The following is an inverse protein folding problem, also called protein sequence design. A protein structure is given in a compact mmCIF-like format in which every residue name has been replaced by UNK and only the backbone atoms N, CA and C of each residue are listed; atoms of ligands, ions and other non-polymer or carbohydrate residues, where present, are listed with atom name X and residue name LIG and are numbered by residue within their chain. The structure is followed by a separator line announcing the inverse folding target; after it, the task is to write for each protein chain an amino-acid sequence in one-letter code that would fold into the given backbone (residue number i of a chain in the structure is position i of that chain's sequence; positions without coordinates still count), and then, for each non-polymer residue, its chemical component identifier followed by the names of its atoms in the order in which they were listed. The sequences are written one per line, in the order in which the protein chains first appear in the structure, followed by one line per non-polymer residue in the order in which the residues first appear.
data_IF_398001029951
#
_entry.id   IF_398001029951
#
_cell.length_a   1.000
_cell.length_b   1.000
_cell.length_c   1.000
_cell.angle_alpha   90.00
_cell.angle_beta   90.00
_cell.angle_gamma   90.00
#
_symmetry.space_group_name_H-M   'P 1'
#
loop_
_entity.id
_entity.type
_entity.pdbx_description
1 polymer ?
#
# COMPACT_ATOMS: atom_id res chain seq x y z
N UNK A 1 -63.17 2.46 19.28
CA UNK A 1 -62.29 2.11 20.14
C UNK A 1 -60.64 1.23 19.31
N UNK A 2 -61.00 1.32 18.11
CA UNK A 2 -59.71 0.70 17.23
C UNK A 2 -59.19 2.43 16.71
N UNK A 3 -59.50 3.75 16.69
CA UNK A 3 -58.92 4.46 16.56
C UNK A 3 -57.84 5.15 17.55
N UNK A 4 -58.00 4.70 19.01
CA UNK A 4 -57.07 5.11 20.38
C UNK A 4 -55.65 4.05 20.06
N UNK A 5 -56.06 2.81 19.47
CA UNK A 5 -54.43 2.04 19.21
C UNK A 5 -53.80 2.28 18.41
N UNK A 6 -54.37 3.24 16.90
CA UNK A 6 -53.62 4.01 16.32
C UNK A 6 -52.33 4.77 16.92
N UNK A 7 -52.85 5.41 18.23
CA UNK A 7 -52.48 6.63 18.21
C UNK A 7 -51.54 6.53 19.32
N UNK A 8 -52.05 5.39 20.26
CA UNK A 8 -50.65 4.59 21.04
C UNK A 8 -49.28 4.41 20.17
N UNK A 9 -49.48 3.62 19.28
CA UNK A 9 -48.53 3.34 18.46
C UNK A 9 -47.66 4.34 17.92
N UNK A 10 -47.97 5.83 17.80
CA UNK A 10 -47.11 6.66 17.11
C UNK A 10 -46.37 6.89 18.34
N UNK A 11 -46.79 7.19 19.70
CA UNK A 11 -46.15 7.53 21.12
C UNK A 11 -45.51 6.43 21.34
N UNK A 12 -45.10 5.65 21.01
CA UNK A 12 -44.84 4.37 21.70
C UNK A 12 -42.91 4.52 21.41
N UNK A 13 -42.12 5.00 20.60
CA UNK A 13 -40.91 5.27 19.90
C UNK A 13 -39.55 5.81 21.28
N UNK A 14 -40.29 5.64 22.03
CA UNK A 14 -38.95 6.02 23.21
C UNK A 14 -38.63 4.90 24.16
N UNK A 15 -37.54 4.53 23.85
CA UNK A 15 -35.86 3.61 24.15
C UNK A 15 -35.92 4.62 25.21
N UNK A 16 -35.80 3.68 26.73
CA UNK A 16 -34.98 4.46 28.17
C UNK A 16 -33.83 3.87 27.83
N UNK A 17 -32.48 4.41 28.69
CA UNK A 17 -31.92 4.12 28.82
C UNK A 17 -31.53 2.58 29.80
N UNK A 18 -30.79 1.83 28.87
CA UNK A 18 -30.59 0.77 29.65
C UNK A 18 -31.59 -0.60 29.00
N UNK A 19 -32.94 0.31 28.57
CA UNK A 19 -33.70 -0.85 28.13
C UNK A 19 -33.31 -1.67 27.01
N UNK A 20 -33.54 -3.18 27.55
CA UNK A 20 -32.84 -3.87 26.41
C UNK A 20 -33.52 -4.16 24.86
N UNK A 21 -33.44 -4.28 23.57
CA UNK A 21 -33.62 -3.94 22.21
C UNK A 21 -34.14 -4.90 21.56
N UNK A 22 -32.92 -5.71 21.87
CA UNK A 22 -32.95 -7.29 20.82
C UNK A 22 -31.94 -7.89 21.80
N UNK A 23 -32.25 -9.37 22.06
CA UNK A 23 -30.95 -10.45 22.84
C UNK A 23 -30.30 -11.53 21.47
N UNK A 24 -29.19 -11.71 21.46
CA UNK A 24 -29.28 -12.73 21.02
C UNK A 24 -29.53 -13.88 20.90
N UNK A 25 -30.34 -14.27 19.61
CA UNK A 25 -31.15 -15.37 19.26
C UNK A 25 -32.56 -14.78 19.43
N UNK A 26 -33.06 -13.85 19.24
CA UNK A 26 -34.29 -12.94 18.90
C UNK A 26 -34.59 -12.80 17.54
N UNK A 27 -35.45 -13.37 17.22
CA UNK A 27 -36.03 -13.14 15.90
C UNK A 27 -36.46 -11.03 15.59
N UNK A 28 -35.59 -10.76 14.63
CA UNK A 28 -36.23 -9.47 13.98
C UNK A 28 -37.14 -9.03 13.28
N UNK A 29 -37.77 -8.24 14.37
CA UNK A 29 -38.88 -7.85 14.10
C UNK A 29 -39.14 -6.75 13.14
N UNK A 30 -40.04 -6.73 11.95
CA UNK A 30 -39.97 -4.83 11.29
C UNK A 30 -39.95 -3.83 12.39
N UNK A 31 -40.64 -3.54 13.25
CA UNK A 31 -40.52 -2.94 14.46
C UNK A 31 -39.53 -2.78 14.88
N UNK A 32 -38.60 -3.73 15.66
CA UNK A 32 -36.80 -3.53 16.58
C UNK A 32 -36.18 -3.25 14.57
N UNK A 33 -36.49 -3.13 13.94
CA UNK A 33 -35.48 -2.81 12.70
C UNK A 33 -36.23 -1.57 12.24
N UNK A 34 -36.75 -0.83 12.87
CA UNK A 34 -37.38 0.64 12.92
C UNK A 34 -36.57 1.60 14.31
N UNK A 35 -36.99 0.59 15.25
CA UNK A 35 -36.18 0.84 16.40
C UNK A 35 -34.74 1.19 16.54
N UNK A 36 -34.19 0.25 15.77
CA UNK A 36 -32.82 -0.48 15.92
C UNK A 36 -32.04 0.98 14.52
N UNK A 37 -32.96 1.32 14.08
CA UNK A 37 -32.77 2.40 12.60
C UNK A 37 -32.47 3.20 13.03
N UNK A 38 -33.48 3.80 13.75
CA UNK A 38 -34.36 4.98 14.42
C UNK A 38 -32.75 5.47 15.42
N UNK A 39 -32.45 4.43 16.90
CA UNK A 39 -31.66 4.62 17.91
C UNK A 39 -30.06 4.61 16.63
N UNK A 40 -29.89 3.99 15.73
CA UNK A 40 -28.53 4.32 15.22
C UNK A 40 -28.52 5.80 14.37
N UNK A 41 -29.40 6.14 13.82
CA UNK A 41 -29.58 7.87 13.47
C UNK A 41 -29.93 8.64 14.85
N UNK A 42 -30.21 8.34 15.78
CA UNK A 42 -30.16 9.11 17.12
C UNK A 42 -28.64 9.43 17.87
N UNK A 43 -27.69 7.77 17.52
CA UNK A 43 -26.48 7.74 17.89
C UNK A 43 -25.22 8.46 16.63
N UNK A 44 -25.97 8.54 15.75
CA UNK A 44 -25.25 9.53 14.50
C UNK A 44 -25.03 10.72 14.85
N UNK A 45 -26.57 10.95 15.37
CA UNK A 45 -27.24 12.75 15.52
C UNK A 45 -26.14 12.67 16.87
N UNK A 46 -26.11 12.50 17.69
CA UNK A 46 -25.71 12.70 19.54
C UNK A 46 -23.74 12.22 19.64
N UNK A 47 -23.45 11.75 18.08
CA UNK A 47 -21.79 11.38 18.15
C UNK A 47 -21.25 12.47 16.90
N UNK A 48 -22.08 13.42 16.23
CA UNK A 48 -22.02 14.67 15.68
C UNK A 48 -22.59 15.65 16.32
N UNK A 49 -22.12 15.86 17.64
CA UNK A 49 -21.76 17.12 18.02
C UNK A 49 -20.55 17.97 17.52
N UNK A 50 -20.57 18.71 16.93
CA UNK A 50 -19.47 19.84 15.91
C UNK A 50 -18.38 20.13 16.91
N UNK A 51 -18.63 19.87 18.47
CA UNK A 51 -17.21 20.06 19.15
C UNK A 51 -16.29 18.59 19.19
N UNK A 52 -17.89 17.90 19.22
CA UNK A 52 -16.76 16.40 18.44
C UNK A 52 -16.11 15.93 17.04
N UNK A 53 -16.68 16.61 16.65
CA UNK A 53 -16.15 16.69 15.01
C UNK A 53 -15.04 17.26 14.60
N UNK A 54 -15.12 18.66 15.73
CA UNK A 54 -13.96 19.17 15.30
C UNK A 54 -12.57 18.88 16.22
N UNK A 55 -12.87 17.90 17.42
CA UNK A 55 -11.81 17.44 18.11
C UNK A 55 -11.09 16.45 17.12
N UNK A 56 -11.63 15.23 17.04
CA UNK A 56 -11.52 14.39 16.41
C UNK A 56 -10.72 14.96 15.08
N UNK A 57 -10.75 15.74 14.18
CA UNK A 57 -10.22 16.31 13.35
C UNK A 57 -9.01 17.33 13.36
N UNK A 58 -9.06 17.75 14.27
CA UNK A 58 -7.89 17.94 14.85
C UNK A 58 -6.86 17.05 15.35
N UNK A 59 -7.07 16.36 16.54
CA UNK A 59 -6.62 14.83 16.95
C UNK A 59 -5.83 14.55 15.55
N UNK A 60 -6.91 14.38 14.35
CA UNK A 60 -6.72 13.07 13.19
C UNK A 60 -5.50 14.07 12.52
N UNK A 61 -5.45 15.64 12.61
CA UNK A 61 -4.15 16.21 11.65
C UNK A 61 -3.09 16.53 12.26
N UNK A 62 -3.08 17.02 13.81
CA UNK A 62 -1.83 16.87 14.64
C UNK A 62 -1.47 14.99 14.23
N UNK A 63 -1.85 14.41 14.49
CA UNK A 63 -1.48 12.98 14.17
C UNK A 63 -0.45 13.08 12.93
N UNK A 64 -1.28 13.45 11.63
CA UNK A 64 -1.18 13.10 10.24
C UNK A 64 0.14 13.88 10.36
N UNK A 65 0.42 15.30 10.35
CA UNK A 65 1.56 16.28 10.16
C UNK A 65 2.36 15.80 11.35
N UNK A 66 2.32 15.05 12.47
CA UNK A 66 3.93 14.38 13.03
C UNK A 66 4.00 13.51 12.28
N UNK A 67 3.55 12.18 11.71
CA UNK A 67 3.41 11.50 10.85
C UNK A 67 4.49 11.90 9.91
N UNK A 68 4.03 12.84 9.11
CA UNK A 68 4.87 13.52 7.66
C UNK A 68 5.85 14.42 8.47
N UNK A 69 5.92 14.62 9.47
CA UNK A 69 6.87 15.37 9.36
C UNK A 69 8.38 14.54 10.48
N UNK A 70 7.81 13.50 11.02
CA UNK A 70 8.87 12.39 11.35
C UNK A 70 9.30 11.69 9.96
N UNK A 71 8.69 11.74 9.13
CA UNK A 71 9.40 10.87 7.81
C UNK A 71 9.97 11.75 7.30
N UNK A 72 9.72 13.35 6.81
CA UNK A 72 10.42 14.48 6.71
C UNK A 72 12.07 14.79 6.93
N UNK A 73 11.65 13.90 8.51
CA UNK A 73 13.02 14.02 9.30
C UNK A 73 14.30 13.07 8.60
N UNK A 74 13.76 12.21 8.78
CA UNK A 74 14.00 11.05 8.33
C UNK A 74 14.81 11.39 7.39
N UNK A 75 14.50 11.19 6.27
CA UNK A 75 14.62 12.26 4.89
C UNK A 75 15.63 12.82 4.98
N UNK A 76 15.97 14.17 5.67
CA UNK A 76 16.60 15.04 5.78
C UNK A 76 18.37 14.62 6.82
N UNK A 77 17.94 13.67 7.95
CA UNK A 77 18.81 13.25 8.50
C UNK A 77 19.56 12.43 8.00
N UNK A 78 18.91 11.43 7.44
CA UNK A 78 19.23 10.00 7.13
C UNK A 78 19.47 9.82 5.33
N UNK A 79 18.78 10.83 5.09
CA UNK A 79 18.92 10.43 3.49
C UNK A 79 18.60 11.52 2.56
N UNK A 80 19.68 12.38 3.37
CA UNK A 80 20.66 13.33 2.16
C UNK A 80 20.23 13.13 0.75
N UNK A 81 20.75 11.99 0.37
CA UNK A 81 21.12 11.68 -1.19
C UNK A 81 19.48 11.51 -1.85
N UNK A 82 18.44 11.42 -1.38
CA UNK A 82 17.29 11.42 -1.90
C UNK A 82 16.44 12.46 -1.78
N UNK A 83 16.73 13.92 -0.32
CA UNK A 83 16.37 14.77 0.35
C UNK A 83 16.57 16.17 -0.78
N UNK A 84 17.94 15.75 -1.73
CA UNK A 84 18.46 17.04 -1.94
C UNK A 84 17.73 17.31 -3.65
N UNK A 85 17.55 15.62 -4.32
CA UNK A 85 16.01 15.56 -5.58
C UNK A 85 15.12 15.78 -5.22
N UNK A 86 14.56 16.90 -6.54
CA UNK A 86 13.16 16.82 -6.33
C UNK A 86 12.32 15.83 -6.45
N UNK A 87 13.10 15.26 -7.66
CA UNK A 87 12.44 14.17 -8.40
C UNK A 87 11.80 12.93 -7.21
N UNK A 88 12.88 12.45 -6.47
CA UNK A 88 12.92 11.31 -5.20
C UNK A 88 12.23 11.67 -4.56
N UNK A 89 11.72 13.21 -3.63
CA UNK A 89 10.86 13.34 -2.81
C UNK A 89 9.68 13.85 -3.59
N UNK A 90 9.44 14.21 -4.48
CA UNK A 90 7.94 13.86 -5.44
C UNK A 90 7.19 12.94 -5.35
N UNK A 91 8.18 11.80 -5.85
CA UNK A 91 7.68 10.19 -5.94
C UNK A 91 7.29 9.72 -4.48
N UNK A 92 8.07 9.82 -3.35
CA UNK A 92 7.75 9.80 -2.21
C UNK A 92 6.57 10.33 -1.64
N UNK A 93 6.53 11.67 -1.62
CA UNK A 93 5.06 12.43 -1.58
C UNK A 93 4.36 11.95 -2.11
N UNK A 94 4.13 11.66 -3.29
CA UNK A 94 3.02 11.18 -4.32
C UNK A 94 2.49 9.88 -3.74
N UNK A 95 3.07 8.79 -3.44
CA UNK A 95 2.21 7.59 -2.93
C UNK A 95 2.09 8.05 -1.53
N UNK A 96 2.66 9.09 -0.43
CA UNK A 96 2.12 9.04 1.00
C UNK A 96 1.04 9.62 0.98
N UNK A 97 0.31 10.43 -0.27
CA UNK A 97 -0.51 11.26 -0.60
C UNK A 97 -1.60 10.63 -1.18
N UNK A 98 -1.39 9.64 -2.11
CA UNK A 98 -2.20 8.87 -2.99
C UNK A 98 -2.91 7.35 -2.30
N UNK A 99 -2.23 6.66 -1.27
CA UNK A 99 -2.94 5.61 -0.50
C UNK A 99 -3.94 6.35 0.80
N UNK A 100 -3.24 7.56 0.85
CA UNK A 100 -4.97 7.79 2.28
C UNK A 100 -5.42 8.67 1.31
N UNK A 101 -5.48 9.23 0.32
CA UNK A 101 -6.59 9.55 -0.70
C UNK A 101 -7.72 8.69 -0.73
N UNK A 102 -7.10 7.49 -1.39
CA UNK A 102 -7.27 6.32 -2.15
C UNK A 102 -8.36 5.49 -1.17
N UNK A 103 -7.70 5.40 -0.30
CA UNK A 103 -8.43 4.90 1.19
C UNK A 103 -9.61 5.80 1.73
N UNK A 104 -9.44 7.02 2.01
CA UNK A 104 -10.47 7.88 2.53
C UNK A 104 -11.75 7.43 1.32
N UNK A 105 -11.70 7.59 0.13
CA UNK A 105 -12.51 7.72 -1.26
C UNK A 105 -13.03 6.25 -1.19
N UNK A 106 -12.46 5.18 -0.66
CA UNK A 106 -13.06 3.65 -0.74
C UNK A 106 -13.92 3.75 0.75
N UNK A 107 -13.03 4.11 1.76
CA UNK A 107 -14.12 4.01 2.95
C UNK A 107 -15.55 4.96 3.40
N UNK A 108 -15.42 5.60 2.24
CA UNK A 108 -17.25 6.35 1.93
C UNK A 108 -17.74 5.27 1.02
N UNK A 109 -17.52 4.46 0.51
CA UNK A 109 -18.46 3.06 0.00
C UNK A 109 -18.39 1.85 0.85
N UNK A 110 -19.93 1.28 1.26
CA UNK A 110 -20.41 0.56 2.20
C UNK A 110 -19.97 -1.09 1.44
N UNK A 111 -19.66 -0.87 0.02
CA UNK A 111 -19.17 -2.17 -1.00
C UNK A 111 -17.86 -2.47 -1.56
N UNK A 112 -16.92 -1.60 -0.94
CA UNK A 112 -15.78 -1.80 -1.14
C UNK A 112 -14.65 -2.05 0.20
N UNK A 113 -14.02 -3.10 0.33
CA UNK A 113 -13.47 -3.53 1.06
C UNK A 113 -11.93 -2.32 1.11
N UNK A 114 -11.48 -2.35 2.24
CA UNK A 114 -10.15 -2.04 2.46
C UNK A 114 -8.72 -2.43 1.67
N UNK A 115 -9.10 -4.04 2.08
CA UNK A 115 -8.14 -5.40 1.60
C UNK A 115 -8.08 -5.03 0.14
N UNK A 116 -8.49 -4.50 -1.10
CA UNK A 116 -8.86 -4.68 -2.07
C UNK A 116 -7.52 -3.41 -2.78
N UNK A 117 -7.45 -2.36 -1.64
CA UNK A 117 -6.32 -1.69 -2.13
C UNK A 117 -4.73 -2.18 -2.29
N UNK A 118 -4.52 -2.36 -3.37
CA UNK A 118 -3.00 -2.46 -3.21
C UNK A 118 -1.90 -1.88 -2.34
N UNK A 119 -1.98 -1.55 -1.34
CA UNK A 119 -1.08 -1.02 -0.32
C UNK A 119 0.58 -1.53 -0.41
N UNK A 120 0.66 -2.92 -0.72
CA UNK A 120 1.71 -3.26 -1.48
C UNK A 120 3.05 -2.86 -2.90
N UNK A 121 2.29 -1.97 -3.80
CA UNK A 121 3.07 -1.27 -4.59
C UNK A 121 3.37 -0.51 -4.11
N UNK A 122 3.22 0.52 -2.71
CA UNK A 122 3.91 1.90 -2.31
C UNK A 122 5.41 1.38 -1.96
N UNK A 123 5.47 -0.19 -1.37
CA UNK A 123 6.97 -0.33 -0.99
C UNK A 123 7.74 -0.79 -2.46
N UNK A 124 7.07 -1.67 -2.71
CA UNK A 124 7.66 -1.98 -4.14
C UNK A 124 8.33 -0.92 -4.77
N UNK A 125 7.78 0.22 -4.99
CA UNK A 125 8.07 1.57 -5.87
C UNK A 125 9.41 1.93 -4.89
N UNK A 126 9.27 2.03 -3.22
CA UNK A 126 10.32 2.59 -2.92
C UNK A 126 11.34 2.01 -2.69
N UNK A 127 11.32 0.20 -2.81
CA UNK A 127 12.69 -0.37 -2.98
C UNK A 127 13.07 -0.52 -4.37
N UNK A 128 12.41 -0.49 -5.33
CA UNK A 128 13.08 -0.27 -7.05
C UNK A 128 13.90 0.56 -7.13
N UNK A 129 13.30 1.61 -6.95
CA UNK A 129 13.85 3.14 -7.48
C UNK A 129 14.56 3.72 -5.97
N UNK A 130 14.40 3.19 -5.08
CA UNK A 130 14.91 4.10 -3.66
C UNK A 130 15.94 2.78 -2.96
N UNK A 131 16.03 2.10 -1.87
CA UNK A 131 16.50 1.48 -1.09
C UNK A 131 15.27 0.64 0.06
N UNK A 132 15.76 -1.05 0.46
CA UNK A 132 14.67 -1.62 1.68
C UNK A 132 14.47 -0.35 2.60
N UNK A 133 15.05 -0.04 3.32
CA UNK A 133 14.75 0.78 4.05
C UNK A 133 14.04 2.03 4.40
N UNK A 134 14.60 2.86 3.29
CA UNK A 134 13.42 4.16 2.75
C UNK A 134 11.82 3.46 2.18
N UNK A 135 11.90 2.85 1.83
CA UNK A 135 10.87 1.58 1.16
C UNK A 135 10.23 1.28 2.65
N UNK A 136 10.28 0.59 3.83
CA UNK A 136 10.21 0.40 4.75
C UNK A 136 9.33 1.54 5.65
N UNK A 137 10.49 2.50 5.92
CA UNK A 137 9.49 3.41 6.77
C UNK A 137 8.69 4.11 6.13
N UNK A 138 8.75 4.68 4.83
CA UNK A 138 7.69 4.87 3.51
C UNK A 138 6.10 4.43 3.98
N UNK A 139 6.39 2.69 4.09
CA UNK A 139 5.16 2.09 4.14
C UNK A 139 4.45 2.29 5.10
N UNK A 140 5.46 1.98 6.61
CA UNK A 140 4.84 1.94 7.61
C UNK A 140 4.09 3.36 8.01
N UNK A 141 4.75 4.77 7.51
CA UNK A 141 3.84 6.04 7.15
C UNK A 141 2.70 6.04 6.60
N UNK A 142 2.80 5.57 5.24
CA UNK A 142 1.48 5.05 4.67
C UNK A 142 0.26 4.02 5.46
N UNK A 143 0.72 3.32 5.75
CA UNK A 143 -0.47 2.37 6.80
C UNK A 143 -0.71 3.00 7.93
N UNK A 144 0.46 3.74 8.85
CA UNK A 144 -0.67 4.47 9.78
C UNK A 144 -1.13 6.06 9.79
N UNK A 145 -0.91 6.25 8.43
CA UNK A 145 -1.88 7.91 7.96
C UNK A 145 -3.42 6.91 7.54
N UNK A 146 -2.86 5.76 7.15
CA UNK A 146 -4.36 5.49 6.31
C UNK A 146 -5.25 4.72 8.13
N UNK A 147 -4.42 3.81 8.44
CA UNK A 147 -5.43 3.40 9.76
C UNK A 147 -6.15 4.22 10.32
N UNK A 148 -6.13 5.46 10.09
CA UNK A 148 -7.05 6.62 10.63
C UNK A 148 -8.32 6.19 10.17
N UNK A 149 -8.42 6.12 9.16
CA UNK A 149 -10.09 6.06 8.52
C UNK A 149 -10.74 4.60 8.66
N UNK A 150 -9.52 3.49 8.55
CA UNK A 150 -10.03 2.06 9.10
C UNK A 150 -10.90 1.79 10.24
N UNK A 151 -11.91 1.15 10.08
CA UNK A 151 -12.69 0.65 11.58
C UNK A 151 -11.90 -0.12 12.24
N UNK A 152 -11.12 -0.96 12.01
CA UNK A 152 -10.33 -2.23 12.82
C UNK A 152 -8.82 -1.74 12.31
N UNK A 153 -8.63 -1.16 12.88
CA UNK A 153 -7.24 -0.27 12.61
C UNK A 153 -5.87 -1.47 12.96
N UNK A 154 -5.41 -2.06 13.83
CA UNK A 154 -5.08 -3.49 14.96
C UNK A 154 -5.22 -4.85 13.30
N UNK A 155 -6.17 -4.82 12.80
CA UNK A 155 -5.83 -5.94 12.01
C UNK A 155 -5.55 -5.23 10.47
N UNK A 156 -5.93 -4.02 10.36
CA UNK A 156 -5.03 -3.37 9.28
C UNK A 156 -4.04 -3.39 9.01
N UNK A 157 -3.27 -2.80 10.47
CA UNK A 157 -1.70 -2.15 10.33
C UNK A 157 -1.24 -3.77 10.33
N UNK A 158 -1.70 -5.08 11.09
CA UNK A 158 -0.72 -5.97 11.27
C UNK A 158 -0.82 -6.49 9.81
N UNK A 159 -1.83 -6.96 8.89
CA UNK A 159 -2.13 -7.39 7.76
C UNK A 159 -0.79 -6.25 6.42
N UNK A 160 -1.60 -5.28 6.50
CA UNK A 160 -0.07 -4.53 5.38
C UNK A 160 1.07 -4.33 6.39
N UNK A 161 2.03 -4.40 6.99
CA UNK A 161 2.92 -4.21 7.41
C UNK A 161 3.44 -5.96 7.26
N UNK A 162 2.96 -6.64 7.28
CA UNK A 162 3.31 -8.05 6.95
C UNK A 162 3.60 -8.16 5.37
N UNK A 163 2.43 -7.51 4.72
CA UNK A 163 2.30 -7.48 3.06
C UNK A 163 3.61 -6.78 2.08
N UNK A 164 4.08 -5.43 3.29
CA UNK A 164 4.71 -4.76 2.93
C UNK A 164 6.39 -5.25 3.08
N UNK A 165 6.38 -5.62 4.30
CA UNK A 165 8.00 -6.74 4.78
C UNK A 165 7.84 -7.79 3.55
N UNK A 166 6.67 -8.83 2.92
CA UNK A 166 6.70 -9.48 2.39
C UNK A 166 7.51 -8.96 0.75
N UNK A 167 6.47 -8.10 0.33
CA UNK A 167 6.77 -7.27 -0.57
C UNK A 167 8.49 -6.65 -1.05
N UNK A 168 8.94 -6.39 0.21
CA UNK A 168 10.76 -5.64 0.06
C UNK A 168 11.29 -6.90 -0.17
N UNK A 169 11.41 -7.89 1.01
CA UNK A 169 12.46 -9.22 0.72
C UNK A 169 11.84 -9.90 -0.14
N UNK A 170 10.84 -10.17 -1.00
CA UNK A 170 10.70 -10.74 -2.33
C UNK A 170 11.59 -10.17 -3.41
N UNK A 171 11.82 -8.68 -3.37
CA UNK A 171 12.29 -7.71 -3.91
C UNK A 171 13.67 -7.67 -3.76
N UNK A 172 14.72 -8.62 -3.15
CA UNK A 172 16.09 -8.24 -2.90
C UNK A 172 16.91 -8.38 -4.13
N UNK A 173 16.79 -9.07 -5.32
CA UNK A 173 17.21 -9.17 -5.98
C UNK A 173 16.71 -9.25 -7.47
N UNK A 174 15.85 -7.79 -7.70
CA UNK A 174 14.68 -7.60 -8.68
C UNK A 174 16.12 -7.18 -9.75
N UNK A 175 16.32 -8.41 -10.90
CA UNK A 175 16.94 -8.71 -11.50
C UNK A 175 15.57 -8.85 -13.08
N UNK A 176 14.43 -9.76 -12.72
CA UNK A 176 13.66 -10.26 -13.90
C UNK A 176 11.97 -9.71 -13.72
N UNK A 177 11.92 -9.55 -14.45
CA UNK A 177 10.50 -8.79 -14.90
C UNK A 177 9.32 -10.14 -14.05
N UNK A 178 9.76 -10.96 -14.07
CA UNK A 178 8.66 -12.42 -13.46
C UNK A 178 8.51 -12.31 -11.79
N UNK A 179 9.72 -11.73 -11.01
CA UNK A 179 9.67 -11.37 -9.71
C UNK A 179 8.90 -10.45 -9.43
N UNK A 180 8.18 -10.01 -10.10
CA UNK A 180 6.75 -8.87 -9.47
C UNK A 180 5.56 -9.88 -9.47
N UNK A 181 5.65 -11.17 -10.38
CA UNK A 181 4.48 -12.18 -10.32
C UNK A 181 4.35 -12.54 -8.72
N UNK A 182 5.87 -12.99 -8.64
CA UNK A 182 6.09 -13.83 -7.25
C UNK A 182 5.81 -13.65 -6.18
N UNK A 183 5.99 -12.43 -6.28
CA UNK A 183 6.13 -11.10 -5.23
C UNK A 183 4.14 -10.95 -4.92
N UNK A 184 3.48 -10.87 -6.26
CA UNK A 184 2.30 -10.60 -6.29
C UNK A 184 1.36 -12.00 -5.68
N UNK A 185 1.87 -13.08 -5.85
CA UNK A 185 1.43 -14.64 -5.15
C UNK A 185 1.79 -14.25 -3.52
N UNK A 186 3.08 -13.71 -3.43
CA UNK A 186 3.85 -14.24 -2.16
C UNK A 186 3.21 -12.99 -0.96
N UNK A 187 2.54 -11.89 -1.37
CA UNK A 187 2.11 -11.11 -0.42
C UNK A 187 0.55 -11.41 -0.45
N UNK A 188 0.00 -11.95 -1.72
CA UNK A 188 -1.25 -12.29 -1.46
C UNK A 188 -1.72 -13.62 -0.39
N UNK A 189 -0.83 -14.66 -0.71
CA UNK A 189 -0.74 -15.72 0.29
C UNK A 189 -0.21 -14.72 2.11
N UNK A 190 0.49 -13.91 1.86
CA UNK A 190 0.81 -13.83 3.67
C UNK A 190 -0.08 -12.78 4.02
N UNK A 191 -0.72 -11.74 3.43
CA UNK A 191 -1.56 -11.72 3.96
C UNK A 191 -2.94 -12.04 4.19
N UNK A 192 -3.62 -13.02 3.22
CA UNK A 192 -4.78 -14.08 3.59
C UNK A 192 -4.06 -15.28 4.61
N UNK A 193 -2.71 -15.36 5.16
CA UNK A 193 -2.53 -16.15 5.79
C UNK A 193 -2.00 -15.56 7.35
N UNK A 194 -1.86 -14.51 7.71
CA UNK A 194 -1.94 -12.76 9.04
C UNK A 194 -3.49 -13.06 9.14
N UNK A 195 -4.32 -12.98 7.88
CA UNK A 195 -5.50 -12.89 8.25
C UNK A 195 -6.34 -13.84 8.96
N UNK A 196 -6.09 -14.69 8.61
CA UNK A 196 -6.40 -16.00 9.01
C UNK A 196 -6.03 -15.99 10.50
N UNK A 197 -4.71 -15.95 10.73
CA UNK A 197 -4.61 -16.38 11.80
C UNK A 197 -4.94 -15.28 13.15
N UNK A 198 -5.07 -14.32 12.73
CA UNK A 198 -6.02 -12.68 13.58
C UNK A 198 -7.28 -13.20 13.93
N UNK A 199 -7.98 -13.66 12.53
CA UNK A 199 -9.41 -14.36 12.78
C UNK A 199 -9.22 -15.61 13.81
N UNK A 200 -8.40 -16.34 13.73
CA UNK A 200 -8.23 -17.40 14.78
C UNK A 200 -8.26 -16.75 15.94
N UNK A 201 -6.84 -16.07 16.59
CA UNK A 201 -6.68 -15.59 17.98
C UNK A 201 -8.14 -14.46 18.37
N UNK A 202 -9.13 -14.10 17.43
CA UNK A 202 -10.27 -13.51 17.71
C UNK A 202 -11.26 -13.97 18.21
N UNK A 203 -11.59 -15.15 17.30
CA UNK A 203 -12.61 -16.09 17.26
C UNK A 203 -12.19 -17.61 17.64
N UNK A 204 -12.93 -17.97 18.47
CA UNK A 204 -12.99 -19.71 19.15
C UNK A 204 -13.05 -20.31 18.10
N UNK A 205 -13.78 -20.48 17.16
CA UNK A 205 -15.01 -20.79 16.23
C UNK A 205 -14.32 -20.53 14.57
N UNK A 206 -13.73 -21.34 14.00
CA UNK A 206 -13.61 -21.39 12.63
C UNK A 206 -14.38 -21.46 11.73
N UNK A 207 -15.80 -21.83 11.98
CA UNK A 207 -16.64 -21.42 11.30
C UNK A 207 -17.10 -20.20 11.06
N UNK A 208 -17.08 -19.62 11.70
CA UNK A 208 -17.79 -17.75 11.83
C UNK A 208 -16.70 -16.87 11.08
N UNK A 209 -15.29 -17.75 10.28
CA UNK A 209 -14.58 -17.09 9.39
C UNK A 209 -15.25 -16.72 8.21
N UNK A 210 -15.02 -14.93 8.45
CA UNK A 210 -15.32 -13.98 7.14
C UNK A 210 -14.68 -14.44 5.73
N UNK A 211 -15.53 -15.14 5.59
CA UNK A 211 -14.50 -15.84 3.53
C UNK A 211 -14.72 -14.92 2.58
N UNK A 212 -15.20 -13.68 2.68
CA UNK A 212 -15.35 -12.79 1.71
C UNK A 212 -14.46 -12.11 1.46
N UNK A 213 -13.53 -11.92 2.84
CA UNK A 213 -11.93 -11.09 2.66
C UNK A 213 -11.53 -11.62 1.78
N UNK A 214 -11.15 -13.08 1.82
CA UNK A 214 -10.06 -13.91 1.02
C UNK A 214 -10.32 -13.41 -0.44
N UNK A 215 -11.26 -13.43 -0.92
CA UNK A 215 -11.56 -12.66 -2.74
C UNK A 215 -10.90 -11.25 -2.60
N UNK A 216 -11.34 -10.20 -1.72
CA UNK A 216 -10.70 -9.22 -1.56
C UNK A 216 -8.94 -9.37 -1.86
N UNK A 217 -8.45 -9.76 -0.91
CA UNK A 217 -6.86 -10.23 -1.26
C UNK A 217 -6.60 -10.80 -2.46
N UNK A 218 -7.73 -11.91 -3.19
CA UNK A 218 -7.10 -12.13 -4.20
C UNK A 218 -7.35 -11.47 -5.44
N UNK A 219 -8.23 -10.13 -4.85
CA UNK A 219 -8.27 -9.30 -6.05
C UNK A 219 -7.22 -8.16 -5.77
N UNK A 220 -6.72 -7.89 -4.49
CA UNK A 220 -5.31 -7.26 -4.51
C UNK A 220 -4.49 -7.79 -5.31
N UNK A 221 -4.20 -8.96 -4.69
CA UNK A 221 -2.84 -9.52 -5.47
C UNK A 221 -3.20 -9.78 -7.08
N UNK A 222 -4.65 -9.55 -7.71
CA UNK A 222 -4.77 -8.98 -8.97
C UNK A 222 -3.68 -7.43 -9.70
N UNK A 223 -4.50 -6.87 -8.64
CA UNK A 223 -3.80 -5.08 -9.01
C UNK A 223 -2.57 -4.97 -8.97
N UNK A 224 -1.78 -6.11 -7.52
CA UNK A 224 -0.49 -5.91 -7.88
C UNK A 224 0.49 -5.97 -9.02
N UNK A 225 -0.21 -7.08 -9.75
CA UNK A 225 0.02 -7.48 -11.32
C UNK A 225 0.86 -6.10 -12.14
N UNK A 226 -0.56 -5.11 -11.97
CA UNK A 226 -0.41 -4.02 -12.71
C UNK A 226 1.01 -2.82 -11.95
N UNK A 227 1.76 -3.45 -11.02
CA UNK A 227 2.60 -2.78 -10.25
C UNK A 227 3.86 -2.65 -11.82
N UNK A 228 3.95 -4.07 -12.68
CA UNK A 228 5.02 -3.74 -13.49
C UNK A 228 4.37 -2.32 -14.64
N UNK A 229 3.53 -2.49 -15.04
CA UNK A 229 3.10 -1.31 -16.15
C UNK A 229 3.20 -0.08 -15.44
N UNK A 230 2.87 0.41 -14.37
CA UNK A 230 2.63 1.60 -13.16
C UNK A 230 4.70 1.93 -12.97
N UNK A 231 4.98 0.27 -13.04
CA UNK A 231 6.92 0.76 -12.81
C UNK A 231 7.38 1.98 -14.14
N UNK A 232 7.07 1.62 -15.54
CA UNK A 232 7.30 2.25 -16.23
C UNK A 232 6.46 3.82 -16.45
N UNK A 233 5.11 3.82 -15.83
CA UNK A 233 4.85 5.45 -16.12
C UNK A 233 5.54 6.34 -14.87
N UNK A 234 5.79 5.53 -13.51
CA UNK A 234 6.64 6.37 -12.67
C UNK A 234 8.18 6.65 -12.99
N UNK A 235 8.99 5.86 -14.20
CA UNK A 235 9.93 5.80 -14.64
C UNK A 235 9.98 7.14 -15.84
N UNK A 236 8.90 7.38 -16.79
CA UNK A 236 8.96 8.21 -16.72
C UNK A 236 8.45 9.43 -16.51
N UNK A 237 7.39 9.49 -15.67
CA UNK A 237 7.07 11.06 -14.90
C UNK A 237 8.17 11.77 -13.72
N UNK A 238 8.59 10.59 -13.27
CA UNK A 238 9.97 10.96 -12.36
C UNK A 238 10.82 10.83 -12.79
N UNK A 239 11.16 10.54 -14.20
CA UNK A 239 12.70 10.48 -15.40
C UNK A 239 13.30 9.66 -14.10
N UNK A 240 13.19 8.92 -13.32
CA UNK A 240 14.57 7.17 -12.55
C UNK A 240 14.34 6.21 -14.09
N UNK A 241 15.72 5.26 -13.79
CA UNK A 241 15.94 3.91 -13.98
C UNK A 241 15.80 3.05 -13.35
N UNK A 242 15.10 2.62 -12.90
CA UNK A 242 15.07 0.82 -12.24
C UNK A 242 15.92 0.04 -12.58
N UNK A 243 16.42 -0.54 -11.84
CA UNK A 243 17.25 -1.96 -11.83
C UNK A 243 16.70 -2.77 -13.12
N UNK A 244 15.41 -3.38 -13.17
CA UNK A 244 14.84 -4.01 -14.36
C UNK A 244 15.41 -3.06 -15.58
N UNK A 245 14.87 -2.21 -16.12
CA UNK A 245 15.96 -1.54 -16.74
C UNK A 245 17.31 -1.39 -17.75
N UNK A 246 17.99 -1.41 -16.14
CA UNK A 246 19.02 -1.19 -16.49
C UNK A 246 19.76 -2.24 -16.77
N UNK A 247 19.28 -3.72 -16.13
CA UNK A 247 19.30 -5.12 -16.65
C UNK A 247 19.21 -5.36 -18.34
N UNK A 248 17.65 -4.69 -19.00
CA UNK A 248 17.52 -4.54 -19.97
C UNK A 248 18.26 -3.94 -21.16
N UNK A 249 18.76 -3.20 -20.78
CA UNK A 249 19.76 -2.07 -21.87
C UNK A 249 21.03 -3.11 -21.37
N UNK A 250 21.60 -3.53 -20.52
CA UNK A 250 22.77 -4.58 -20.57
C UNK A 250 22.62 -5.84 -21.43
N UNK A 251 21.42 -6.35 -21.73
CA UNK A 251 21.53 -7.19 -22.68
C UNK A 251 22.26 -7.09 -23.89
N UNK A 252 22.87 -8.12 -24.43
CA UNK A 252 23.89 -7.70 -25.23
C UNK A 252 23.43 -8.15 -26.70
N UNK A 253 21.92 -8.58 -26.65
CA UNK A 253 20.48 -8.94 -27.53
C UNK A 253 20.09 -7.75 -27.91
N UNK A 254 20.23 -6.57 -27.27
CA UNK A 254 19.80 -5.07 -27.40
C UNK A 254 20.32 -4.76 -28.58
N UNK A 255 19.56 -4.56 -29.50
CA UNK A 255 19.72 -4.20 -31.41
C UNK A 255 20.53 -3.40 -31.30
N UNK A 256 21.04 -2.10 -30.63
CA UNK A 256 22.25 -1.43 -30.35
C UNK A 256 23.51 -1.92 -30.36
N UNK A 257 23.36 -2.67 -28.99
CA UNK A 257 24.06 -3.38 -28.41
C UNK A 257 24.96 -4.38 -29.75
N UNK A 258 23.91 -5.16 -30.49
CA UNK A 258 24.31 -6.11 -31.43
C UNK A 258 24.62 -5.62 -32.40
N UNK A 259 24.22 -4.11 -32.69
CA UNK A 259 24.78 -3.37 -34.30
C UNK A 259 26.30 -3.36 -33.71
N UNK A 260 26.78 -2.86 -32.75
CA UNK A 260 27.89 -2.49 -32.35
C UNK A 260 29.18 -3.72 -32.51
N UNK A 261 28.46 -4.95 -31.76
CA UNK A 261 29.41 -5.79 -31.72
C UNK A 261 29.21 -6.58 -33.49
N UNK A 262 28.20 -6.26 -34.16
CA UNK A 262 28.70 -6.47 -35.41
C UNK A 262 29.37 -5.88 -35.78
N UNK A 263 29.75 -4.02 -36.13
CA UNK A 263 29.87 -3.20 -37.06
C UNK A 263 31.18 -2.94 -36.19
N UNK A 264 31.42 -2.98 -35.20
CA UNK A 264 32.78 -2.59 -34.18
C UNK A 264 33.25 -3.70 -32.53
N UNK A 265 33.40 -5.01 -33.47
CA UNK A 265 33.94 -5.98 -32.10
C UNK A 265 34.72 -5.69 -31.72
N UNK A 266 35.77 -4.70 -31.69
CA UNK A 266 36.85 -4.35 -30.75
C UNK A 266 36.32 -3.74 -29.50
N UNK A 267 35.58 -2.09 -30.18
CA UNK A 267 34.92 -1.25 -29.23
C UNK A 267 33.54 -2.39 -28.46
N UNK A 268 32.90 -3.10 -29.12
CA UNK A 268 31.99 -3.77 -28.40
C UNK A 268 32.73 -5.17 -26.76
N UNK A 269 33.64 -5.52 -27.30
CA UNK A 269 34.96 -6.43 -26.54
C UNK A 269 35.50 -5.33 -25.40
N UNK A 270 35.74 -4.31 -25.89
CA UNK A 270 36.30 -3.31 -24.67
C UNK A 270 35.29 -2.79 -24.04
N UNK A 271 33.88 -2.15 -24.19
CA UNK A 271 33.13 -1.84 -23.39
C UNK A 271 32.51 -2.91 -22.37
N UNK A 272 32.52 -4.26 -23.02
CA UNK A 272 32.04 -5.29 -21.87
C UNK A 272 33.56 -5.68 -20.81
N UNK A 273 34.54 -5.26 -20.99
CA UNK A 273 35.57 -5.32 -20.25
C UNK A 273 35.73 -4.62 -19.21
N UNK A 274 35.45 -3.44 -19.40
CA UNK A 274 35.64 -2.17 -18.73
C UNK A 274 34.19 -1.90 -17.66
N UNK A 275 32.87 -2.17 -18.72
CA UNK A 275 31.63 -2.64 -17.43
C UNK A 275 31.69 -3.82 -16.35
N UNK A 276 32.44 -4.38 -16.97
CA UNK A 276 33.18 -5.64 -16.01
C UNK A 276 33.86 -5.65 -15.09
N UNK A 277 34.96 -4.98 -15.33
CA UNK A 277 35.89 -3.94 -13.78
C UNK A 277 35.22 -3.15 -13.70
N UNK A 278 34.24 -2.01 -13.88
CA UNK A 278 33.53 -0.94 -13.10
C UNK A 278 32.48 -1.36 -12.33
N UNK A 279 31.91 -2.50 -12.91
CA UNK A 279 30.67 -3.12 -12.02
C UNK A 279 31.45 -3.58 -10.99
N UNK A 280 32.57 -4.37 -10.96
CA UNK A 280 33.28 -5.03 -9.63
C UNK A 280 33.97 -4.09 -8.86
N UNK A 281 34.37 -2.87 -8.81
CA UNK A 281 34.82 -2.02 -8.21
C UNK A 281 33.45 -1.19 -7.69
N UNK A 282 32.39 -1.25 -8.39
CA UNK A 282 31.62 -0.63 -7.65
C UNK A 282 30.46 -1.60 -6.50
N UNK A 283 30.55 -2.30 -7.31
CA UNK A 283 29.99 -3.39 -5.62
C UNK A 283 31.31 -3.48 -4.09
N UNK A 284 32.40 -3.35 -4.81
CA UNK A 284 33.18 -3.18 -3.30
C UNK A 284 33.33 -1.70 -2.65
N UNK A 285 33.00 -0.60 -3.38
CA UNK A 285 32.95 0.75 -2.65
C UNK A 285 31.50 0.87 -2.22
N UNK A 286 30.48 0.19 -2.68
CA UNK A 286 28.85 -0.13 -2.41
C UNK A 286 28.04 0.78 -3.06
N UNK A 287 28.79 1.35 -4.49
CA UNK A 287 27.72 1.77 -5.40
C UNK A 287 27.09 0.93 -6.24
N UNK A 288 26.31 1.74 -7.22
CA UNK A 288 24.81 1.23 -7.90
C UNK A 288 25.93 0.20 -9.32
N UNK A 289 26.41 -0.90 -9.02
CA UNK A 289 27.17 -1.97 -10.17
C UNK A 289 26.45 -1.69 -11.42
N UNK A 290 25.14 -2.28 -11.54
CA UNK A 290 24.22 -2.27 -12.60
C UNK A 290 24.52 -0.82 -13.59
N UNK A 291 24.59 -0.09 -13.19
CA UNK A 291 24.65 1.52 -13.45
C UNK A 291 25.32 1.54 -14.47
N UNK A 292 26.42 1.42 -13.38
CA UNK A 292 28.32 1.54 -13.90
C UNK A 292 28.56 0.36 -15.55
N UNK A 293 27.81 -0.43 -15.00
CA UNK A 293 27.90 -1.37 -16.29
C UNK A 293 27.20 -1.19 -17.30
N UNK A 294 25.86 -0.69 -17.24
CA UNK A 294 25.28 -0.59 -18.33
C UNK A 294 25.65 1.01 -19.10
N UNK A 295 25.86 1.75 -17.90
CA UNK A 295 26.62 3.14 -18.96
C UNK A 295 27.92 2.91 -19.41
N UNK A 296 28.86 1.82 -18.95
CA UNK A 296 30.14 1.28 -19.48
C UNK A 296 29.81 0.53 -20.93
N UNK A 297 29.01 0.00 -21.46
CA UNK A 297 27.84 -0.61 -22.51
C UNK A 297 27.92 0.43 -23.66
N UNK A 298 27.47 1.31 -23.05
CA UNK A 298 27.08 2.28 -24.29
C UNK A 298 28.24 3.80 -24.36
N UNK A 299 29.41 3.90 -23.56
CA UNK A 299 30.15 4.95 -23.64
C UNK A 299 30.85 5.79 -24.98
N UNK A 300 30.84 4.44 -25.20
CA UNK A 300 31.85 4.42 -26.82
C UNK A 300 30.85 4.59 -28.48
N UNK A 301 29.21 4.44 -28.05
CA UNK A 301 28.73 4.36 -28.95
C UNK A 301 28.42 5.94 -29.97
N UNK A 302 29.25 6.97 -29.46
CA UNK A 302 29.58 8.22 -30.15
C UNK A 302 28.35 8.95 -30.13
#
# INVERSE_FOLDING_TARGET
SANNLSLITQASGMVLKGQRIITQGDIVTSRMMLVLNSYERAMAKQSASENELRSTIAGQTIYILLLVSLFTLYLALFRKDYFTKPRSIAMLYALLVFFPLLTSFMMKHPFFSIYIIPFAISPIFGRVFMDSRTAFIQHVTTILICAVAVKYQYEFITVQLVAGLVAIYSLRELSRRSQIFLTAILVTAASALVYFALQLIQTDDVSKLDRAIYYHFTINGFFLLFTYPLMLVIEKAFGFTSTVTLFELSNTNNPLLRELSEKAPGTFQHSITVGNLGAEIANKIGAKAQLVRTGALYHDIG
#
